data_IF_221469603715
#
_entry.id   IF_221469603715
#
_cell.length_a   1.000
_cell.length_b   1.000
_cell.length_c   1.000
_cell.angle_alpha   90.00
_cell.angle_beta   90.00
_cell.angle_gamma   90.00
#
_symmetry.space_group_name_H-M   'P 1'
#
loop_
_entity.id
_entity.type
_entity.pdbx_description
1 polymer ?
#
# COMPACT_ATOMS: atom_id res chain seq x y z
N UNK A 1 4.75 -11.66 -19.00
CA UNK A 1 4.64 -10.48 -17.90
C UNK A 1 3.89 -9.25 -18.60
N UNK A 2 2.44 -9.61 -18.29
CA UNK A 2 1.22 -8.68 -19.19
C UNK A 2 1.48 -7.52 -18.31
N UNK A 3 2.06 -6.21 -19.39
CA UNK A 3 1.13 -4.97 -18.22
C UNK A 3 0.14 -4.90 -18.98
N UNK A 4 -0.37 -4.22 -17.57
CA UNK A 4 -1.85 -3.67 -17.68
C UNK A 4 -2.29 -2.79 -19.16
N UNK A 5 -3.66 -3.47 -19.54
CA UNK A 5 -4.46 -3.04 -20.58
C UNK A 5 -4.67 -1.08 -20.25
N UNK A 6 -4.53 0.18 -21.62
CA UNK A 6 -5.16 1.02 -21.28
C UNK A 6 -6.31 1.23 -19.86
N UNK A 7 -7.19 0.45 -20.44
CA UNK A 7 -8.09 0.27 -19.16
C UNK A 7 -8.07 0.57 -17.82
N UNK A 8 -7.35 -0.06 -17.31
CA UNK A 8 -6.86 -0.61 -15.62
C UNK A 8 -5.83 0.50 -15.67
N UNK A 9 -4.79 0.70 -16.36
CA UNK A 9 -3.75 2.20 -15.97
C UNK A 9 -5.21 3.57 -16.21
N UNK A 10 -6.01 3.71 -16.88
CA UNK A 10 -7.02 4.62 -16.68
C UNK A 10 -7.41 4.87 -15.25
N UNK A 11 -8.20 3.34 -14.93
CA UNK A 11 -8.46 3.81 -13.74
C UNK A 11 -8.01 3.56 -12.71
N UNK A 12 -6.75 3.06 -12.33
CA UNK A 12 -5.26 3.40 -11.55
C UNK A 12 -5.32 4.96 -11.37
N UNK A 13 -4.95 5.35 -12.81
CA UNK A 13 -4.51 6.92 -12.73
C UNK A 13 -5.86 7.75 -12.17
N UNK A 14 -6.96 7.25 -12.29
CA UNK A 14 -8.20 8.16 -11.59
C UNK A 14 -8.47 8.49 -10.06
N UNK A 15 -7.81 7.16 -9.97
CA UNK A 15 -7.81 7.23 -8.37
C UNK A 15 -7.48 8.55 -7.67
N UNK A 16 -7.75 9.04 -6.89
CA UNK A 16 -7.57 10.43 -6.36
C UNK A 16 -6.47 9.67 -5.09
N UNK A 17 -5.13 10.36 -5.36
CA UNK A 17 -4.10 11.39 -4.24
C UNK A 17 -4.34 11.12 -2.86
N UNK A 18 -4.82 11.26 -1.78
CA UNK A 18 -5.26 11.44 -0.68
C UNK A 18 -4.51 12.74 -0.26
N UNK A 19 -3.08 12.15 -0.69
CA UNK A 19 -1.95 13.16 0.06
C UNK A 19 -0.89 13.88 -0.99
N UNK A 20 -1.93 14.30 -1.80
CA UNK A 20 -1.94 15.47 -2.80
C UNK A 20 -2.98 16.79 -2.76
N UNK A 21 -3.09 17.84 -2.09
CA UNK A 21 -3.09 18.63 -2.18
C UNK A 21 -3.86 19.31 -3.37
N UNK A 22 -3.79 19.23 -4.24
CA UNK A 22 -3.79 19.53 -5.73
C UNK A 22 -5.67 18.37 -5.80
N UNK A 23 -5.77 17.78 -4.88
CA UNK A 23 -6.66 16.65 -5.37
C UNK A 23 -7.65 17.05 -4.16
N UNK A 24 -7.57 18.20 -3.40
CA UNK A 24 -8.80 18.26 -2.62
C UNK A 24 -8.14 18.29 -0.95
N UNK A 25 -8.68 18.46 0.04
CA UNK A 25 -8.16 18.60 1.12
C UNK A 25 -8.28 17.18 1.80
N UNK A 26 -7.48 16.41 2.47
CA UNK A 26 -7.64 15.40 3.52
C UNK A 26 -6.38 15.08 4.48
N UNK A 27 -7.15 14.54 5.65
CA UNK A 27 -6.06 14.56 7.16
C UNK A 27 -4.67 13.85 6.76
N UNK A 28 -4.66 13.04 5.64
CA UNK A 28 -2.92 12.84 5.33
C UNK A 28 -2.05 13.68 4.75
N UNK A 29 -2.96 15.26 4.58
CA UNK A 29 -1.97 15.99 4.08
C UNK A 29 -1.20 16.82 5.75
N UNK A 30 -2.05 16.71 6.97
CA UNK A 30 -1.76 17.09 7.84
C UNK A 30 -0.42 16.59 8.66
N UNK A 31 -0.68 14.78 8.24
CA UNK A 31 0.49 14.47 8.67
C UNK A 31 1.70 14.70 8.03
N UNK A 32 1.79 14.63 6.81
CA UNK A 32 2.91 14.69 5.75
C UNK A 32 3.39 16.10 6.54
N UNK A 33 2.45 17.15 6.70
CA UNK A 33 2.80 19.05 6.81
C UNK A 33 2.96 19.15 8.27
N UNK A 34 2.57 17.87 9.38
CA UNK A 34 3.31 18.10 10.58
C UNK A 34 4.81 17.55 10.91
N UNK A 35 5.22 16.37 10.09
CA UNK A 35 6.50 16.26 10.09
C UNK A 35 7.23 17.01 9.07
N UNK A 36 7.09 17.75 7.77
CA UNK A 36 8.08 18.64 7.23
C UNK A 36 7.91 19.90 8.11
N UNK A 37 7.16 20.08 8.99
CA UNK A 37 7.82 21.48 10.17
C UNK A 37 8.08 20.93 11.10
N UNK A 38 7.87 19.53 11.70
CA UNK A 38 8.89 19.64 12.52
C UNK A 38 10.01 19.06 12.44
N UNK A 39 10.58 18.25 11.21
CA UNK A 39 12.33 18.51 10.83
C UNK A 39 12.60 19.53 10.73
N UNK A 40 12.01 20.38 9.55
CA UNK A 40 12.34 21.42 9.28
C UNK A 40 12.74 22.70 10.44
N UNK A 41 11.74 22.33 11.48
CA UNK A 41 12.60 23.24 12.71
C UNK A 41 13.62 22.56 13.54
N UNK A 42 14.04 21.30 13.52
CA UNK A 42 14.94 20.34 14.00
C UNK A 42 16.43 20.56 12.78
N UNK A 43 16.20 20.72 11.94
CA UNK A 43 17.46 20.90 10.82
C UNK A 43 16.90 22.44 9.75
N UNK A 44 16.91 23.94 10.73
CA UNK A 44 16.77 24.82 9.80
C UNK A 44 17.63 25.10 8.63
N UNK A 45 18.97 24.42 8.61
CA UNK A 45 19.63 24.95 7.27
C UNK A 45 19.24 23.33 6.44
N UNK A 46 18.79 22.82 6.72
CA UNK A 46 18.34 21.58 5.30
C UNK A 46 17.47 21.91 4.66
N UNK A 47 17.69 22.00 3.10
CA UNK A 47 16.91 22.69 2.06
C UNK A 47 15.61 21.70 2.06
N UNK A 48 14.53 21.75 1.85
CA UNK A 48 12.79 20.74 2.04
C UNK A 48 12.94 21.13 0.96
N UNK A 49 13.09 19.40 -0.01
CA UNK A 49 12.86 19.43 -1.04
C UNK A 49 11.32 18.25 -1.28
N UNK A 50 9.92 18.82 -1.72
CA UNK A 50 8.95 18.09 -2.21
C UNK A 50 8.62 17.29 -2.76
N UNK A 51 8.55 16.37 -3.02
CA UNK A 51 8.16 15.43 -4.29
C UNK A 51 6.91 14.84 -4.32
N UNK A 52 6.33 15.44 -5.46
CA UNK A 52 5.17 14.20 -5.78
C UNK A 52 4.33 13.92 -7.15
N UNK A 53 5.76 13.20 -7.49
CA UNK A 53 5.96 12.73 -9.14
C UNK A 53 4.71 11.99 -9.70
N UNK A 54 4.38 11.82 -11.23
CA UNK A 54 3.46 11.18 -11.88
C UNK A 54 4.03 9.63 -10.85
N UNK A 55 2.52 9.01 -11.04
CA UNK A 55 2.89 7.49 -10.33
C UNK A 55 2.84 6.42 -11.38
N UNK A 56 3.54 6.99 -12.25
CA UNK A 56 4.18 6.01 -13.66
C UNK A 56 5.24 6.46 -13.77
N UNK A 57 6.35 5.72 -13.07
CA UNK A 57 7.78 5.71 -13.18
C UNK A 57 8.78 4.70 -13.93
N UNK A 58 9.88 5.01 -14.03
CA UNK A 58 10.43 4.04 -14.74
C UNK A 58 10.97 2.86 -13.80
N UNK A 59 10.47 1.56 -14.32
CA UNK A 59 11.03 0.09 -13.54
C UNK A 59 12.86 0.25 -12.69
N UNK A 60 13.54 0.83 -13.44
CA UNK A 60 15.49 0.85 -12.83
C UNK A 60 15.29 2.17 -11.31
N UNK A 61 13.94 3.03 -11.66
CA UNK A 61 13.80 3.78 -10.31
C UNK A 61 13.13 3.29 -9.83
N UNK A 62 12.11 2.43 -9.64
CA UNK A 62 11.67 1.95 -8.87
C UNK A 62 12.16 0.96 -8.23
N UNK A 63 13.44 0.18 -9.01
CA UNK A 63 14.11 -0.69 -8.47
C UNK A 63 15.57 -0.81 -8.44
N UNK A 64 16.10 -1.08 -10.01
CA UNK A 64 17.32 -1.10 -9.93
C UNK A 64 18.33 -0.25 -9.54
N UNK A 65 17.93 1.08 -9.34
CA UNK A 65 18.76 2.55 -8.52
C UNK A 65 18.22 2.43 -6.83
N UNK A 66 17.71 1.08 -6.49
CA UNK A 66 17.83 1.14 -5.08
C UNK A 66 18.02 0.30 -4.55
N UNK A 67 18.90 -0.77 -5.92
CA UNK A 67 19.70 -1.65 -5.06
C UNK A 67 18.86 -3.53 -5.09
N UNK A 68 17.37 -3.09 -4.93
CA UNK A 68 16.74 -4.35 -5.12
C UNK A 68 17.57 -5.84 -6.69
N UNK A 69 17.84 -6.75 -6.01
CA UNK A 69 18.08 -7.48 -7.12
C UNK A 69 17.26 -7.94 -8.51
N UNK A 70 17.47 -8.29 -9.52
CA UNK A 70 16.86 -9.05 -10.45
C UNK A 70 15.63 -9.74 -10.17
N UNK A 71 16.04 -10.68 -9.78
CA UNK A 71 15.31 -11.67 -9.80
C UNK A 71 14.42 -11.53 -7.71
N UNK A 72 14.18 -10.39 -7.06
CA UNK A 72 13.52 -10.32 -6.10
C UNK A 72 12.31 -10.60 -6.29
N UNK A 73 11.42 -11.11 -5.30
CA UNK A 73 10.03 -11.29 -5.45
C UNK A 73 9.20 -10.68 -5.71
N UNK A 74 9.74 -9.00 -4.58
CA UNK A 74 9.19 -7.44 -4.96
C UNK A 74 8.86 -7.04 -6.39
N UNK A 75 9.74 -7.68 -7.44
CA UNK A 75 9.41 -7.61 -8.81
C UNK A 75 8.61 -8.02 -9.58
N UNK A 76 7.67 -9.07 -9.08
CA UNK A 76 7.29 -10.23 -9.92
C UNK A 76 5.99 -9.67 -9.78
N UNK A 77 5.20 -9.86 -10.75
CA UNK A 77 4.06 -9.43 -11.49
C UNK A 77 2.44 -9.27 -10.39
N UNK A 78 2.83 -10.31 -9.53
CA UNK A 78 1.79 -10.74 -8.42
C UNK A 78 2.18 -9.93 -7.24
N UNK A 79 2.97 -8.84 -7.12
CA UNK A 79 3.81 -7.39 -6.02
C UNK A 79 3.30 -6.39 -7.31
N UNK A 80 3.96 -6.08 -8.65
CA UNK A 80 4.21 -4.92 -9.37
C UNK A 80 2.99 -4.79 -10.48
N UNK A 81 2.84 -3.45 -10.49
CA UNK A 81 1.82 -3.33 -11.88
C UNK A 81 2.61 -2.75 -12.70
N UNK A 82 2.55 -3.63 -13.90
CA UNK A 82 3.31 -3.05 -14.67
C UNK A 82 2.43 -2.23 -16.29
N UNK A 83 3.10 -1.05 -16.63
CA UNK A 83 2.49 -0.05 -17.18
C UNK A 83 3.11 -0.61 -18.37
N UNK A 84 4.40 -0.57 -18.85
CA UNK A 84 4.84 -0.96 -20.16
C UNK A 84 6.08 -2.38 -19.78
N UNK A 85 6.99 -2.64 -20.67
CA UNK A 85 8.34 -3.27 -20.37
C UNK A 85 8.79 -2.18 -19.58
N UNK A 86 9.12 -1.33 -19.51
CA UNK A 86 10.31 -0.60 -18.97
C UNK A 86 9.34 0.48 -17.58
N UNK A 87 8.29 0.74 -17.43
CA UNK A 87 7.73 1.17 -16.39
C UNK A 87 6.51 0.75 -16.09
N UNK A 88 5.98 1.08 -14.45
CA UNK A 88 5.23 0.53 -13.80
C UNK A 88 4.54 1.64 -12.73
N UNK A 89 3.40 1.35 -12.61
CA UNK A 89 2.64 1.83 -11.68
C UNK A 89 3.65 2.25 -9.79
N UNK A 90 4.18 2.86 -9.57
CA UNK A 90 5.44 2.86 -8.38
C UNK A 90 4.57 2.05 -6.91
N UNK A 91 5.55 0.37 -6.94
CA UNK A 91 5.33 0.22 -5.60
C UNK A 91 5.22 0.73 -4.14
N UNK A 92 6.14 1.90 -4.42
CA UNK A 92 6.62 2.57 -3.39
C UNK A 92 7.13 4.16 -3.15
N UNK A 93 6.62 5.35 -2.22
CA UNK A 93 7.21 6.56 -2.62
C UNK A 93 8.99 6.55 -2.50
N UNK A 94 9.91 5.22 -2.37
CA UNK A 94 10.84 5.58 -2.79
C UNK A 94 11.30 5.75 -4.32
N UNK A 95 10.56 5.04 -4.66
CA UNK A 95 11.02 5.10 -6.59
C UNK A 95 10.96 6.93 -6.78
N UNK A 96 10.68 7.78 -5.99
CA UNK A 96 11.04 9.43 -6.14
C UNK A 96 12.48 9.51 -5.76
N UNK A 97 13.07 9.07 -4.84
CA UNK A 97 14.30 8.99 -4.59
C UNK A 97 15.38 8.84 -5.56
N UNK A 98 16.05 8.16 -6.37
CA UNK A 98 16.72 7.76 -7.54
C UNK A 98 17.17 9.42 -8.46
N UNK A 99 15.71 9.69 -8.82
CA UNK A 99 15.99 11.31 -9.37
C UNK A 99 16.11 11.93 -8.93
N UNK A 100 15.94 12.19 -7.89
CA UNK A 100 16.02 13.56 -6.53
C UNK A 100 17.77 12.85 -6.32
N UNK A 101 18.53 12.00 -6.20
CA UNK A 101 19.55 11.85 -5.79
C UNK A 101 19.70 12.07 -7.37
N UNK A 102 20.09 12.30 -8.63
CA UNK A 102 20.67 12.04 -9.17
C UNK A 102 20.74 14.02 -9.66
N UNK A 103 19.27 14.84 -9.35
CA UNK A 103 19.27 16.20 -8.92
C UNK A 103 20.20 17.10 -8.48
N UNK A 104 20.34 15.91 -7.38
CA UNK A 104 21.06 16.40 -5.91
C UNK A 104 22.91 16.41 -6.15
N UNK A 105 22.86 15.44 -7.09
CA UNK A 105 24.12 15.60 -7.62
C UNK A 105 24.86 16.47 -8.36
N UNK A 106 24.14 17.17 -9.35
CA UNK A 106 24.22 18.26 -9.77
C UNK A 106 23.67 19.87 -9.62
N UNK A 107 22.96 19.86 -8.38
CA UNK A 107 22.61 20.93 -7.57
C UNK A 107 23.81 21.55 -6.58
N UNK A 108 24.11 22.81 -6.37
CA UNK A 108 24.65 23.73 -5.59
C UNK A 108 24.33 23.17 -3.80
N UNK A 109 23.19 22.57 -3.41
CA UNK A 109 22.55 22.20 -2.30
C UNK A 109 23.97 21.26 -1.38
N UNK A 110 23.98 21.17 -0.07
CA UNK A 110 24.77 20.62 0.89
C UNK A 110 23.92 20.07 1.76
N UNK A 111 23.07 19.87 1.87
CA UNK A 111 22.30 19.29 2.99
C UNK A 111 20.30 19.43 2.52
N UNK A 112 20.02 18.34 2.24
CA UNK A 112 18.86 18.17 1.34
C UNK A 112 17.72 17.13 2.25
N UNK A 113 16.58 17.73 2.50
CA UNK A 113 15.61 16.42 3.28
C UNK A 113 14.56 16.22 2.10
N UNK A 114 14.62 15.24 1.40
CA UNK A 114 13.50 15.05 0.61
C UNK A 114 12.38 14.34 0.94
N UNK A 115 10.97 15.05 1.04
CA UNK A 115 9.75 14.51 1.34
C UNK A 115 8.84 14.15 -0.03
N UNK A 116 9.37 12.79 0.10
CA UNK A 116 8.39 12.14 -1.40
C UNK A 116 7.14 11.27 -0.88
N UNK A 117 6.17 12.01 -1.09
CA UNK A 117 4.83 11.49 -0.81
C UNK A 117 3.56 11.45 -1.42
N UNK A 118 2.83 10.34 -1.55
CA UNK A 118 1.70 10.25 -2.33
C UNK A 118 1.16 8.48 -2.55
N UNK A 119 0.37 7.86 -3.82
CA UNK A 119 -0.35 7.10 -3.69
C UNK A 119 0.63 5.96 -4.32
N UNK A 120 0.52 4.88 -3.97
CA UNK A 120 1.60 3.54 -4.17
C UNK A 120 0.10 2.74 -4.66
N UNK A 121 0.83 1.54 -6.04
CA UNK A 121 0.23 0.85 -6.31
C UNK A 121 0.92 -0.82 -6.46
N UNK A 122 -0.02 -2.08 -5.56
CA UNK A 122 0.50 -3.19 -5.17
C UNK A 122 -0.76 -3.95 -4.90
N UNK A 123 -0.38 -4.93 -5.63
CA UNK A 123 -1.60 -6.54 -5.08
C UNK A 123 -1.51 -6.82 -3.55
N UNK A 124 -2.82 -6.41 -2.89
CA UNK A 124 -2.67 -6.96 -2.05
C UNK A 124 -4.18 -7.24 -1.34
N UNK A 125 -4.19 -7.83 -0.14
CA UNK A 125 -5.52 -8.70 0.51
C UNK A 125 -6.15 -7.88 0.52
N UNK A 126 -7.47 -8.26 0.47
CA UNK A 126 -9.03 -7.49 0.76
C UNK A 126 -9.47 -7.68 2.35
N UNK A 127 -8.75 -7.19 3.12
CA UNK A 127 -9.40 -6.71 4.77
C UNK A 127 -9.38 -5.42 4.74
N UNK A 128 -9.79 -5.01 6.58
CA UNK A 128 -9.32 -3.58 6.85
C UNK A 128 -8.60 -3.06 6.95
N UNK A 129 -7.41 -3.66 6.89
CA UNK A 129 -5.69 -2.89 6.90
C UNK A 129 -5.63 -2.42 5.55
N UNK A 130 -5.84 -3.57 4.67
CA UNK A 130 -4.95 -3.68 3.07
C UNK A 130 -5.62 -2.95 2.46
N UNK A 131 -4.92 -1.94 1.52
CA UNK A 131 -5.71 -1.59 -0.03
C UNK A 131 -4.31 -1.93 -0.87
N UNK A 132 -4.96 -1.84 -2.14
CA UNK A 132 -3.79 -1.96 -2.99
C UNK A 132 -3.33 -0.93 -3.95
N UNK A 133 -3.89 0.16 -3.13
CA UNK A 133 -3.65 1.82 -2.72
C UNK A 133 -2.88 2.27 -1.92
N UNK A 134 -1.91 2.28 -1.28
CA UNK A 134 -1.78 2.70 0.15
C UNK A 134 -1.13 4.54 -0.39
N UNK A 135 -0.82 5.30 1.04
CA UNK A 135 -0.26 6.28 0.43
C UNK A 135 0.77 6.53 1.28
N UNK A 136 2.18 6.20 0.96
CA UNK A 136 3.53 6.58 1.38
C UNK A 136 4.02 7.76 1.46
N UNK A 137 4.93 7.72 2.50
CA UNK A 137 5.89 8.89 2.51
C UNK A 137 7.15 8.09 2.62
N UNK A 138 8.08 8.77 2.03
CA UNK A 138 9.41 8.76 2.12
C UNK A 138 10.49 9.85 2.34
N UNK A 139 10.90 10.05 3.27
CA UNK A 139 12.27 10.99 4.02
C UNK A 139 13.34 10.87 4.19
N UNK A 140 14.07 11.11 3.21
CA UNK A 140 15.67 11.07 2.98
C UNK A 140 16.08 12.46 3.06
N UNK A 141 16.75 12.57 4.44
CA UNK A 141 18.41 13.31 4.59
C UNK A 141 19.20 12.90 4.43
N UNK A 142 19.67 14.17 3.19
CA UNK A 142 21.01 13.50 2.54
C UNK A 142 22.24 14.75 2.78
N UNK A 143 23.15 14.64 2.99
CA UNK A 143 24.22 16.22 3.50
C UNK A 143 25.60 15.60 3.09
N UNK A 144 26.18 16.63 2.80
CA UNK A 144 27.84 16.83 3.04
C UNK A 144 28.41 17.40 4.00
N UNK A 145 27.22 18.33 4.93
CA UNK A 145 27.82 18.64 5.65
C UNK A 145 27.52 18.34 7.15
N UNK A 146 27.07 17.20 7.17
CA UNK A 146 26.92 16.66 8.66
C UNK A 146 27.33 14.75 8.15
N UNK A 147 27.87 14.39 9.04
CA UNK A 147 27.92 12.90 8.87
C UNK A 147 26.39 12.21 9.69
N UNK A 148 25.79 11.77 8.53
CA UNK A 148 24.32 11.66 9.10
C UNK A 148 24.44 9.59 9.51
N UNK A 149 24.02 9.36 10.75
CA UNK A 149 24.63 7.72 11.28
C UNK A 149 23.46 7.64 11.95
N UNK A 150 23.68 6.55 12.77
CA UNK A 150 22.38 5.42 13.69
C UNK A 150 22.07 6.51 14.33
N UNK A 151 23.06 7.53 15.62
CA UNK A 151 22.21 8.39 16.29
C UNK A 151 21.30 9.34 15.67
N UNK A 152 21.53 10.24 14.70
CA UNK A 152 20.81 11.02 14.03
C UNK A 152 19.70 10.38 13.28
N UNK A 153 19.48 9.04 12.92
CA UNK A 153 18.40 8.07 12.48
C UNK A 153 17.57 7.41 13.44
N UNK A 154 18.10 7.92 14.77
CA UNK A 154 17.42 7.64 16.18
C UNK A 154 16.49 8.82 16.42
N UNK A 155 17.41 9.96 16.46
CA UNK A 155 16.59 11.12 16.58
C UNK A 155 15.34 11.42 15.37
N UNK A 156 15.49 11.24 14.31
CA UNK A 156 14.56 11.15 13.48
C UNK A 156 13.23 10.43 13.76
N UNK A 157 13.61 8.69 14.06
CA UNK A 157 12.64 8.19 14.59
C UNK A 157 11.90 8.82 15.60
N UNK A 158 12.40 9.50 16.85
CA UNK A 158 11.87 10.38 17.90
C UNK A 158 10.83 11.17 17.60
N UNK A 159 11.25 12.00 16.73
CA UNK A 159 10.69 13.12 15.89
C UNK A 159 9.43 12.43 15.64
N UNK A 160 9.58 11.71 14.16
CA UNK A 160 8.44 11.06 13.70
C UNK A 160 7.58 10.18 14.59
N UNK A 161 7.67 9.61 15.59
CA UNK A 161 6.83 9.20 16.16
C UNK A 161 6.12 9.55 17.19
N UNK A 162 6.79 11.12 17.93
CA UNK A 162 6.10 11.73 18.76
C UNK A 162 5.23 13.18 18.20
N UNK A 163 5.31 13.35 16.96
CA UNK A 163 4.58 14.42 16.14
C UNK A 163 3.46 13.22 15.67
N UNK A 164 3.56 12.38 15.00
CA UNK A 164 2.30 11.91 14.60
C UNK A 164 1.65 10.59 15.25
N UNK A 165 1.83 10.48 16.92
CA UNK A 165 1.33 9.66 17.75
C UNK A 165 1.98 10.01 18.80
N UNK A 166 2.03 11.20 19.57
CA UNK A 166 1.94 11.68 20.80
C UNK A 166 2.18 10.99 21.67
N UNK A 167 3.43 10.85 22.57
CA UNK A 167 2.91 9.29 24.13
C UNK A 167 2.64 8.25 23.75
N UNK A 168 2.78 8.03 22.34
CA UNK A 168 2.68 6.57 21.93
C UNK A 168 4.26 5.88 22.16
N UNK A 169 3.65 4.47 23.21
CA UNK A 169 5.19 3.63 23.18
C UNK A 169 5.50 3.25 21.77
N UNK A 170 6.92 2.85 21.87
CA UNK A 170 7.19 2.55 20.31
C UNK A 170 8.60 1.84 20.37
N UNK A 171 8.96 0.94 19.50
CA UNK A 171 10.29 0.06 19.55
C UNK A 171 10.86 -0.14 18.41
N UNK A 172 12.07 -0.36 17.94
CA UNK A 172 12.59 -0.52 16.71
C UNK A 172 13.06 -2.13 16.68
N UNK A 173 13.04 -2.94 15.19
CA UNK A 173 13.45 -4.00 15.48
C UNK A 173 14.58 -3.79 14.17
N UNK A 174 15.64 -4.79 13.69
CA UNK A 174 16.82 -4.81 12.80
C UNK A 174 15.80 -5.31 12.04
N UNK A 175 15.65 -4.73 10.65
CA UNK A 175 15.63 -4.69 9.17
C UNK A 175 16.64 -4.89 8.48
N UNK A 176 16.39 -5.77 7.15
CA UNK A 176 17.56 -5.10 6.06
C UNK A 176 16.31 -4.56 4.69
N UNK A 177 17.25 -4.06 4.00
CA UNK A 177 16.60 -3.18 3.10
C UNK A 177 18.03 -2.98 1.75
N UNK A 178 17.82 -3.30 0.38
CA UNK A 178 18.31 -2.96 -0.94
C UNK A 178 19.23 -1.73 -0.58
N UNK A 179 18.61 -0.91 0.27
CA UNK A 179 19.06 0.65 0.08
C UNK A 179 19.47 1.36 0.99
N UNK A 180 19.69 0.61 2.44
CA UNK A 180 20.01 1.01 3.59
C UNK A 180 21.24 0.17 4.32
N UNK A 181 21.84 0.12 5.15
CA UNK A 181 22.73 -0.51 5.94
C UNK A 181 21.84 0.20 8.08
N UNK A 182 22.20 -0.47 8.38
CA UNK A 182 21.87 -0.36 9.83
C UNK A 182 20.21 -0.13 10.13
N UNK A 183 19.78 -1.00 8.93
CA UNK A 183 17.95 -1.01 8.50
C UNK A 183 17.08 -1.34 10.23
N UNK A 184 16.26 -0.64 10.57
CA UNK A 184 15.23 -0.87 11.70
C UNK A 184 13.41 -0.55 10.79
N UNK A 185 13.16 -1.25 11.10
CA UNK A 185 11.31 -1.26 11.48
C UNK A 185 11.13 -0.75 12.91
N UNK A 186 10.15 -0.02 12.56
CA UNK A 186 9.28 1.03 13.86
C UNK A 186 8.08 0.53 14.31
N UNK A 187 7.85 -0.20 15.41
CA UNK A 187 6.79 -0.72 16.00
C UNK A 187 6.13 0.22 16.97
N UNK A 188 5.23 0.45 17.08
CA UNK A 188 4.13 1.06 17.78
C UNK A 188 3.57 0.41 18.98
N UNK A 189 2.79 0.16 20.30
CA UNK A 189 2.25 -0.42 20.82
C UNK A 189 0.65 0.04 20.89
N UNK A 190 -0.05 -0.67 20.84
CA UNK A 190 -1.57 -0.33 20.44
C UNK A 190 -2.30 -1.61 21.26
N UNK A 191 -3.18 -1.23 22.41
CA UNK A 191 -4.14 -2.43 22.63
C UNK A 191 -2.89 -3.96 22.78
N UNK A 192 -1.90 -3.92 23.15
CA UNK A 192 -0.93 -4.78 23.84
C UNK A 192 -0.28 -5.74 22.74
N UNK A 193 -0.44 -5.03 21.44
CA UNK A 193 -0.22 -5.58 19.99
C UNK A 193 0.79 -4.84 19.32
N UNK A 194 2.27 -5.11 18.91
CA UNK A 194 3.18 -4.21 18.13
C UNK A 194 2.79 -4.46 16.48
N UNK A 195 2.21 -2.90 16.30
CA UNK A 195 2.59 -2.05 14.83
C UNK A 195 3.44 -2.13 14.26
N UNK A 196 3.56 -2.07 12.70
CA UNK A 196 4.62 -1.58 12.43
C UNK A 196 4.09 -0.87 11.85
N UNK A 197 4.56 0.42 11.52
CA UNK A 197 4.40 1.56 11.42
C UNK A 197 5.20 2.47 10.07
N UNK A 198 6.40 1.95 9.59
CA UNK A 198 7.53 2.27 8.78
C UNK A 198 8.66 1.43 9.01
N UNK A 199 9.51 1.34 7.87
CA UNK A 199 11.26 1.06 8.07
C UNK A 199 11.96 2.05 7.36
N UNK A 200 13.17 2.06 8.29
CA UNK A 200 14.55 3.20 7.67
C UNK A 200 15.22 2.74 7.82
N UNK A 201 16.37 3.25 7.97
CA UNK A 201 17.99 3.19 7.85
C UNK A 201 18.82 4.40 7.49
N UNK A 202 20.29 4.08 7.75
CA UNK A 202 21.18 4.85 7.07
C UNK A 202 21.27 4.61 5.48
N UNK A 203 21.24 5.51 4.86
CA UNK A 203 21.31 5.89 3.20
C UNK A 203 22.79 4.55 2.87
N UNK A 204 22.38 3.47 1.96
CA UNK A 204 23.73 2.56 1.82
C UNK A 204 24.15 3.52 0.82
N UNK A 205 25.90 3.49 1.31
CA UNK A 205 26.61 4.73 0.46
C UNK A 205 27.03 4.15 -1.14
N UNK A 206 26.26 2.40 -1.73
CA UNK A 206 25.94 2.08 -3.26
C UNK A 206 24.92 2.65 -3.64
N UNK A 207 24.62 3.17 -2.60
CA UNK A 207 22.84 3.89 -3.64
C UNK A 207 23.43 5.74 -3.75
N UNK A 208 23.88 6.56 -3.18
CA UNK A 208 24.64 7.63 -3.09
C UNK A 208 25.52 7.67 -4.28
N UNK A 209 26.23 7.00 -4.82
CA UNK A 209 27.65 6.40 -5.44
C UNK A 209 26.91 6.27 -7.06
N UNK A 210 25.44 5.61 -6.93
CA UNK A 210 25.03 5.41 -8.22
C UNK A 210 24.04 6.24 -9.11
N UNK A 211 23.96 7.47 -7.89
CA UNK A 211 23.32 8.43 -7.88
C UNK A 211 24.39 9.57 -8.21
N UNK A 212 25.72 9.40 -7.97
CA UNK A 212 26.45 10.67 -8.57
C UNK A 212 27.14 11.38 -7.70
N UNK A 213 26.69 10.79 -5.94
CA UNK A 213 26.77 11.04 -4.55
C UNK A 213 28.33 10.41 -4.38
N UNK A 214 29.44 11.85 -4.19
CA UNK A 214 30.78 11.22 -3.79
C UNK A 214 30.26 10.31 -2.40
N UNK A 215 31.68 10.35 -2.16
CA UNK A 215 31.59 9.52 -0.44
C UNK A 215 31.72 10.60 0.40
N UNK A 216 32.12 11.93 0.57
CA UNK A 216 31.57 12.91 1.34
C UNK A 216 30.01 13.02 1.53
N UNK A 217 29.04 12.42 0.65
CA UNK A 217 27.55 12.64 1.23
C UNK A 217 27.40 11.29 2.25
N UNK A 218 26.91 11.27 2.92
CA UNK A 218 26.18 10.82 3.85
C UNK A 218 24.45 10.81 3.53
N UNK A 219 23.48 10.14 4.67
CA UNK A 219 21.69 10.06 4.23
C UNK A 219 21.73 9.28 5.25
N UNK A 220 20.34 9.54 5.38
CA UNK A 220 19.28 8.90 6.49
C UNK A 220 18.00 8.44 5.02
N UNK A 221 17.18 7.38 5.50
CA UNK A 221 15.96 7.28 5.17
C UNK A 221 15.13 6.49 5.45
N UNK A 222 13.70 6.96 5.53
CA UNK A 222 12.31 6.42 6.11
C UNK A 222 11.28 6.58 5.42
N UNK A 223 10.52 5.37 5.24
CA UNK A 223 9.42 5.17 4.52
C UNK A 223 8.47 5.13 5.26
N UNK A 224 7.40 5.57 6.25
CA UNK A 224 6.18 5.33 6.70
C UNK A 224 5.46 5.06 6.27
N UNK A 225 4.19 4.59 6.12
CA UNK A 225 2.58 4.15 5.92
C UNK A 225 1.91 4.99 5.76
N UNK A 226 1.17 6.24 5.53
CA UNK A 226 0.48 7.12 5.94
C UNK A 226 -0.76 6.72 5.97
N UNK A 227 -1.10 5.93 5.44
CA UNK A 227 -2.64 5.43 5.64
C UNK A 227 -2.56 5.20 7.20
N UNK A 228 -1.52 4.20 7.50
CA UNK A 228 -0.79 3.47 8.49
C UNK A 228 -1.29 4.45 9.90
N UNK A 229 -0.27 5.31 9.93
CA UNK A 229 -0.51 6.74 10.95
C UNK A 229 -1.44 7.57 11.34
N UNK A 230 -2.48 7.71 9.82
CA UNK A 230 -3.43 8.19 9.87
C UNK A 230 -4.47 7.41 11.05
N UNK A 231 -5.01 6.04 10.36
CA UNK A 231 -5.72 5.34 11.10
C UNK A 231 -5.35 5.23 12.37
N UNK A 232 -4.01 5.19 13.05
CA UNK A 232 -3.36 5.13 14.77
C UNK A 232 -3.95 6.27 14.94
N UNK A 233 -3.63 7.44 14.90
CA UNK A 233 -3.81 8.76 14.98
C UNK A 233 -5.19 9.05 15.57
N UNK A 234 -5.87 8.76 14.26
CA UNK A 234 -7.39 8.87 14.63
C UNK A 234 -8.06 7.63 15.19
N UNK A 235 -7.54 6.45 15.70
CA UNK A 235 -8.40 5.68 16.00
C UNK A 235 -9.43 4.68 15.04
N UNK A 236 -8.95 4.74 13.54
CA UNK A 236 -9.95 4.38 12.53
C UNK A 236 -9.00 2.92 12.25
N UNK A 237 -10.47 1.96 12.61
CA UNK A 237 -10.15 0.48 12.39
C UNK A 237 -10.17 -0.17 11.09
N UNK A 238 -10.67 0.65 10.04
CA UNK A 238 -10.82 0.36 9.08
C UNK A 238 -10.33 1.61 7.57
N UNK A 239 -9.30 0.61 6.97
CA UNK A 239 -8.68 1.69 5.87
C UNK A 239 -9.42 2.45 5.04
N UNK A 240 -10.54 1.91 4.68
CA UNK A 240 -11.60 2.43 3.56
C UNK A 240 -12.50 3.21 4.08
N UNK A 241 -12.51 3.44 5.49
CA UNK A 241 -13.32 4.86 5.70
C UNK A 241 -11.96 5.98 5.39
N UNK A 242 -10.79 5.82 5.49
CA UNK A 242 -9.92 7.44 4.36
C UNK A 242 -10.52 7.66 3.14
N UNK A 243 -11.27 6.70 2.09
CA UNK A 243 -11.78 7.14 0.91
C UNK A 243 -13.28 6.95 0.81
N UNK A 244 -14.06 6.84 2.18
CA UNK A 244 -15.42 7.06 2.22
C UNK A 244 -15.95 8.65 1.53
N UNK A 245 -16.70 8.54 0.31
CA UNK A 245 -17.39 10.03 0.29
C UNK A 245 -18.70 9.91 1.06
N UNK A 246 -19.43 9.01 2.16
CA UNK A 246 -19.95 9.33 3.29
C UNK A 246 -20.01 10.63 4.00
N UNK A 247 -20.77 12.04 4.03
CA UNK A 247 -20.35 13.08 4.33
C UNK A 247 -19.71 13.42 6.34
N UNK A 248 -20.68 12.18 6.52
CA UNK A 248 -20.67 11.67 7.95
C UNK A 248 -19.00 11.62 8.61
N UNK A 249 -18.46 10.95 7.30
CA UNK A 249 -16.71 10.05 7.02
C UNK A 249 -15.81 11.20 7.07
N UNK A 250 -15.89 11.86 5.92
CA UNK A 250 -15.28 12.52 5.02
C UNK A 250 -15.40 13.86 5.71
N UNK A 251 -16.13 14.73 6.47
CA UNK A 251 -15.86 15.75 7.56
C UNK A 251 -15.08 15.66 7.76
N UNK A 252 -14.74 13.85 8.90
CA UNK A 252 -14.16 13.87 10.15
C UNK A 252 -12.70 13.63 9.31
N UNK A 253 -12.10 13.86 8.15
CA UNK A 253 -10.93 13.75 6.99
C UNK A 253 -10.25 14.81 7.00
N UNK A 254 -10.93 16.17 7.55
CA UNK A 254 -10.30 17.30 6.98
C UNK A 254 -9.68 17.93 8.33
N UNK A 255 -9.14 16.82 10.07
CA UNK A 255 -8.51 16.92 10.61
C UNK A 255 -7.93 16.12 11.45
N UNK A 256 -7.14 16.21 12.59
CA UNK A 256 -6.13 14.96 13.18
C UNK A 256 -7.05 14.86 14.59
N UNK A 257 -8.24 15.04 14.57
CA UNK A 257 -9.50 14.79 16.26
C UNK A 257 -9.54 12.81 16.03
N UNK A 258 -9.39 12.60 17.23
CA UNK A 258 -10.04 10.97 17.05
C UNK A 258 -11.43 10.85 16.37
N UNK A 259 -11.75 9.97 15.17
CA UNK A 259 -12.65 9.62 14.87
C UNK A 259 -14.00 8.74 15.61
N UNK A 260 -14.67 9.48 15.11
CA UNK A 260 -16.32 9.65 16.20
C UNK A 260 -16.87 7.89 14.93
N UNK A 261 -17.03 7.01 15.73
CA UNK A 261 -17.51 5.65 14.81
C UNK A 261 -18.88 6.60 13.82
N UNK A 262 -19.23 6.02 12.98
CA UNK A 262 -20.76 6.36 12.52
C UNK A 262 -21.43 4.84 12.08
N UNK A 263 -22.32 4.57 12.50
CA UNK A 263 -22.89 3.03 12.68
C UNK A 263 -23.06 2.39 11.57
N UNK A 264 -22.15 1.31 12.51
CA UNK A 264 -21.67 0.53 11.21
C UNK A 264 -23.08 -0.69 10.59
N UNK A 265 -22.92 -0.25 9.07
CA UNK A 265 -24.12 -1.12 8.23
C UNK A 265 -24.14 -2.62 8.71
N UNK A 266 -25.12 -3.78 8.88
CA UNK A 266 -24.92 -5.17 9.08
C UNK A 266 -24.17 -5.60 7.66
N UNK A 267 -23.32 -6.78 7.90
CA UNK A 267 -22.06 -7.45 6.89
C UNK A 267 -23.63 -8.17 5.95
N UNK A 268 -23.26 -8.31 5.18
CA UNK A 268 -23.64 -9.68 3.70
C UNK A 268 -22.59 -10.83 3.32
N UNK A 269 -22.25 -11.69 3.86
CA UNK A 269 -22.04 -12.82 3.79
C UNK A 269 -22.44 -13.73 2.75
N UNK A 270 -21.26 -13.84 1.64
CA UNK A 270 -21.46 -15.37 0.42
C UNK A 270 -20.74 -15.73 0.65
N UNK A 271 -20.36 -17.15 1.42
CA UNK A 271 -19.59 -18.20 0.69
C UNK A 271 -19.91 -18.62 -0.75
N UNK A 272 -18.98 -19.50 -1.55
CA UNK A 272 -18.57 -19.56 -2.94
C UNK A 272 -17.77 -20.84 -3.05
N UNK A 273 -18.27 -21.59 -3.77
CA UNK A 273 -17.61 -22.51 -4.49
C UNK A 273 -16.82 -21.70 -5.56
N UNK A 274 -15.77 -21.60 -5.94
CA UNK A 274 -15.29 -21.58 -7.08
C UNK A 274 -14.06 -22.77 -7.73
N UNK A 275 -14.35 -22.93 -9.07
CA UNK A 275 -13.33 -23.63 -9.24
C UNK A 275 -12.24 -22.60 -10.54
N UNK A 276 -10.79 -23.57 -10.16
CA UNK A 276 -9.82 -22.92 -10.38
C UNK A 276 -9.07 -23.94 -11.17
N UNK A 277 -8.10 -23.57 -11.81
CA UNK A 277 -6.98 -24.33 -12.29
C UNK A 277 -6.02 -25.08 -11.31
N UNK A 278 -5.52 -26.47 -11.71
CA UNK A 278 -4.16 -26.66 -10.86
C UNK A 278 -3.30 -25.64 -10.86
N UNK A 279 -3.02 -25.06 -11.55
CA UNK A 279 -1.28 -23.97 -11.61
C UNK A 279 -1.79 -22.21 -11.03
N UNK A 280 -3.61 -22.17 -10.96
CA UNK A 280 -3.92 -21.22 -10.60
C UNK A 280 -3.41 -20.22 -9.62
N UNK A 281 -2.62 -19.25 -9.53
CA UNK A 281 -2.13 -18.41 -8.33
C UNK A 281 -3.48 -18.21 -7.48
N UNK A 282 -3.53 -18.44 -6.05
CA UNK A 282 -4.59 -18.07 -5.44
C UNK A 282 -4.36 -17.53 -4.37
N UNK A 283 -2.95 -17.12 -3.76
CA UNK A 283 -2.54 -15.99 -2.81
C UNK A 283 -3.47 -14.91 -2.75
N UNK A 284 -3.60 -14.65 -1.21
CA UNK A 284 -4.73 -13.66 -1.22
C UNK A 284 -4.19 -11.88 -2.12
N UNK A 285 -3.33 -11.73 -2.44
CA UNK A 285 -2.95 -10.18 -3.12
C UNK A 285 -3.47 -10.90 -4.63
N UNK A 286 -3.44 -12.36 -5.70
CA UNK A 286 -3.92 -12.12 -6.12
C UNK A 286 -5.46 -12.58 -6.62
N UNK A 287 -6.06 -13.09 -5.35
CA UNK A 287 -7.32 -13.43 -5.22
C UNK A 287 -8.10 -11.93 -5.17
N UNK A 288 -7.51 -10.92 -4.16
CA UNK A 288 -7.77 -9.75 -3.77
C UNK A 288 -7.74 -8.74 -5.07
N UNK A 289 -7.12 -8.83 -6.27
CA UNK A 289 -7.14 -8.03 -7.18
C UNK A 289 -7.90 -8.39 -7.96
N UNK A 290 -8.52 -9.81 -8.57
CA UNK A 290 -9.34 -10.27 -9.16
C UNK A 290 -10.90 -9.56 -8.31
N UNK A 291 -10.77 -9.25 -6.95
CA UNK A 291 -12.40 -8.72 -7.04
C UNK A 291 -12.31 -7.68 -6.82
N UNK A 292 -10.98 -6.74 -6.72
CA UNK A 292 -11.19 -5.10 -6.56
C UNK A 292 -11.00 -5.02 -8.28
N UNK A 293 -10.41 -5.59 -9.34
CA UNK A 293 -10.97 -5.17 -10.49
C UNK A 293 -12.48 -5.22 -10.89
N UNK A 294 -13.00 -6.40 -10.42
CA UNK A 294 -14.22 -7.29 -10.91
C UNK A 294 -14.95 -5.99 -10.17
N UNK A 295 -15.23 -5.87 -8.94
CA UNK A 295 -16.36 -4.58 -8.43
C UNK A 295 -15.85 -3.20 -8.96
N UNK A 296 -14.98 -2.92 -9.38
CA UNK A 296 -14.69 -1.62 -9.80
C UNK A 296 -14.78 -0.58 -9.15
N UNK A 297 -15.75 0.32 -9.62
CA UNK A 297 -16.34 1.61 -8.39
C UNK A 297 -16.54 1.20 -7.21
N UNK A 298 -17.28 -0.09 -7.08
CA UNK A 298 -17.85 -0.84 -5.69
C UNK A 298 -17.01 -1.75 -4.90
N UNK A 299 -15.55 -1.24 -5.09
CA UNK A 299 -14.65 -2.25 -4.44
C UNK A 299 -14.45 -1.82 -2.81
N UNK A 300 -14.50 -1.11 -2.36
CA UNK A 300 -14.67 -0.66 -0.98
C UNK A 300 -15.63 -1.60 -0.60
N UNK A 301 -16.66 -1.68 -1.43
CA UNK A 301 -18.12 -2.62 -0.30
C UNK A 301 -17.66 -3.83 -0.23
N UNK A 302 -16.25 -4.19 -0.93
CA UNK A 302 -16.07 -6.08 -0.23
C UNK A 302 -14.77 -5.33 1.17
N UNK A 303 -15.18 -5.99 2.44
CA UNK A 303 -14.79 -5.95 3.39
C UNK A 303 -13.33 -7.11 3.86
N UNK A 304 -13.59 -8.41 3.02
CA UNK A 304 -12.89 -9.44 3.48
C UNK A 304 -12.89 -10.42 2.43
N UNK A 305 -12.29 -10.66 1.74
CA UNK A 305 -12.42 -11.96 0.99
C UNK A 305 -11.05 -13.23 1.92
N UNK A 306 -11.99 -14.26 2.38
CA UNK A 306 -11.08 -15.10 3.27
C UNK A 306 -10.91 -16.75 2.23
N UNK A 307 -10.17 -17.53 2.26
CA UNK A 307 -10.01 -18.72 1.81
C UNK A 307 -10.12 -19.81 2.94
N UNK A 308 -11.03 -20.03 2.77
CA UNK A 308 -11.94 -21.00 3.98
C UNK A 308 -10.98 -22.45 3.56
N UNK A 309 -10.62 -22.67 2.36
CA UNK A 309 -10.39 -24.19 2.00
C UNK A 309 -10.49 -24.85 1.02
N UNK A 310 -9.34 -25.70 0.32
CA UNK A 310 -9.23 -26.13 -1.20
C UNK A 310 -9.41 -27.56 -1.05
N UNK A 311 -9.95 -27.93 -2.25
CA UNK A 311 -10.31 -29.36 -2.67
C UNK A 311 -10.02 -29.67 -4.06
N UNK A 312 -9.29 -31.17 -3.65
CA UNK A 312 -8.68 -31.35 -5.29
C UNK A 312 -10.08 -32.21 -6.14
N UNK A 313 -9.50 -32.03 -7.57
CA UNK A 313 -10.57 -33.29 -7.84
C UNK A 313 -11.17 -34.39 -7.47
N UNK A 314 -10.13 -35.25 -7.45
CA UNK A 314 -10.25 -36.68 -6.52
C UNK A 314 -10.73 -36.62 -5.32
N UNK A 315 -10.71 -35.78 -4.05
CA UNK A 315 -11.21 -35.45 -2.78
C UNK A 315 -12.57 -35.06 -2.53
N UNK A 316 -13.10 -34.00 -3.89
CA UNK A 316 -14.38 -33.65 -3.69
C UNK A 316 -15.39 -34.47 -4.01
N UNK A 317 -16.18 -34.31 -3.41
CA UNK A 317 -17.55 -35.80 -3.26
C UNK A 317 -18.16 -35.68 -4.55
N UNK A 318 -18.54 -36.64 -5.26
CA UNK A 318 -19.28 -36.75 -6.29
C UNK A 318 -20.27 -35.97 -6.93
N UNK A 319 -20.89 -35.59 -6.12
CA UNK A 319 -22.23 -34.93 -6.35
C UNK A 319 -21.63 -33.04 -6.21
N UNK A 320 -20.98 -33.09 -5.87
CA UNK A 320 -20.45 -31.97 -5.55
C UNK A 320 -19.22 -31.68 -7.23
N UNK A 321 -18.83 -32.24 -7.41
CA UNK A 321 -17.99 -32.85 -8.99
C UNK A 321 -19.08 -32.48 -9.89
N UNK A 322 -20.17 -33.77 -9.79
CA UNK A 322 -21.29 -33.16 -10.80
C UNK A 322 -21.85 -31.82 -10.89
N UNK A 323 -22.12 -31.22 -10.18
CA UNK A 323 -22.97 -29.94 -9.69
C UNK A 323 -21.87 -29.02 -10.64
N UNK A 324 -20.61 -28.72 -9.99
CA UNK A 324 -19.83 -28.10 -10.57
C UNK A 324 -19.33 -28.51 -11.69
N UNK A 325 -19.39 -29.52 -12.50
CA UNK A 325 -18.75 -29.90 -13.33
C UNK A 325 -17.57 -29.98 -13.68
N UNK A 326 -16.86 -30.01 -12.33
CA UNK A 326 -15.12 -30.23 -12.53
C UNK A 326 -14.36 -31.21 -13.58
N UNK A 327 -13.26 -30.79 -13.99
CA UNK A 327 -12.68 -31.72 -14.62
C UNK A 327 -11.32 -32.08 -13.95
N UNK A 328 -10.68 -33.03 -14.23
CA UNK A 328 -9.67 -33.70 -13.48
C UNK A 328 -8.03 -32.54 -13.70
N UNK A 329 -7.96 -32.15 -12.66
CA UNK A 329 -6.96 -30.73 -12.90
C UNK A 329 -7.37 -30.05 -12.70
N UNK A 330 -8.82 -29.32 -12.14
CA UNK A 330 -9.59 -28.15 -11.15
C UNK A 330 -9.53 -29.06 -9.98
N UNK A 331 -9.57 -27.49 -9.08
CA UNK A 331 -9.58 -27.73 -7.70
C UNK A 331 -10.43 -26.81 -7.54
N UNK A 332 -11.50 -26.99 -6.23
CA UNK A 332 -12.48 -26.27 -5.76
C UNK A 332 -12.15 -24.96 -4.35
N UNK A 333 -12.23 -24.35 -4.86
CA UNK A 333 -11.53 -23.24 -3.33
C UNK A 333 -12.74 -22.45 -2.74
N UNK A 334 -13.03 -22.74 -1.94
CA UNK A 334 -14.25 -21.99 -0.48
C UNK A 334 -13.74 -21.09 -0.24
N UNK A 335 -14.44 -19.83 -0.76
CA UNK A 335 -14.09 -18.38 -0.50
C UNK A 335 -15.39 -18.08 0.10
N UNK A 336 -15.31 -16.76 1.45
CA UNK A 336 -16.41 -16.04 2.14
C UNK A 336 -15.48 -14.99 1.49
N UNK A 337 -16.70 -14.34 0.85
CA UNK A 337 -16.88 -12.39 0.85
C UNK A 337 -17.84 -12.02 1.73
N UNK A 338 -17.15 -11.06 2.42
CA UNK A 338 -18.27 -10.63 3.38
C UNK A 338 -18.29 -8.91 2.87
N UNK A 339 -19.66 -8.29 2.70
CA UNK A 339 -19.84 -7.27 1.83
C UNK A 339 -20.28 -6.41 2.66
N UNK A 340 -19.98 -4.98 3.08
CA UNK A 340 -20.14 -3.85 3.77
C UNK A 340 -20.02 -2.57 3.27
N UNK A 341 -20.22 -2.06 2.58
CA UNK A 341 -20.08 -0.73 2.02
C UNK A 341 -19.88 0.05 3.69
N UNK A 342 -18.92 1.21 3.44
CA UNK A 342 -18.83 1.61 4.58
C UNK A 342 -19.75 3.35 4.67
N UNK A 343 -20.51 3.56 3.56
CA UNK A 343 -21.49 4.46 3.71
C UNK A 343 -22.98 4.47 3.72
N UNK A 344 -23.20 3.17 3.31
CA UNK A 344 -24.93 2.45 3.39
C UNK A 344 -24.90 1.18 3.08
N UNK A 345 -26.30 0.42 3.59
CA UNK A 345 -26.94 -0.40 3.71
C UNK A 345 -27.06 -1.55 2.58
N UNK A 346 -26.60 -2.53 1.79
CA UNK A 346 -26.91 -3.16 0.88
C UNK A 346 -28.19 -3.60 1.23
N UNK A 347 -28.65 -3.68 -0.11
CA UNK A 347 -30.57 -4.86 -0.47
C UNK A 347 -30.00 -6.21 -0.65
N UNK A 348 -30.17 -6.74 -0.36
CA UNK A 348 -29.68 -8.94 -0.81
C UNK A 348 -29.88 -8.70 -2.09
N UNK A 349 -30.51 -8.00 -3.29
CA UNK A 349 -30.56 -7.92 -4.48
C UNK A 349 -29.21 -7.22 -4.79
N UNK A 350 -28.87 -5.75 -4.41
CA UNK A 350 -27.63 -5.04 -4.49
C UNK A 350 -26.21 -6.35 -4.20
N UNK A 351 -26.65 -6.93 -3.08
CA UNK A 351 -25.41 -7.68 -2.08
C UNK A 351 -24.84 -8.86 -3.57
N UNK A 352 -26.12 -9.67 -4.16
CA UNK A 352 -25.70 -10.60 -4.99
C UNK A 352 -25.23 -10.45 -6.07
N UNK A 353 -25.78 -9.22 -6.51
CA UNK A 353 -25.36 -8.54 -7.78
C UNK A 353 -23.46 -8.44 -8.02
N UNK A 354 -23.34 -7.85 -6.56
CA UNK A 354 -21.47 -7.94 -6.42
C UNK A 354 -20.89 -9.18 -6.06
N UNK A 355 -21.93 -9.76 -5.52
CA UNK A 355 -21.57 -11.70 -5.21
C UNK A 355 -20.87 -11.95 -6.26
N UNK A 356 -21.91 -11.73 -7.66
CA UNK A 356 -21.63 -12.37 -9.10
C UNK A 356 -20.72 -11.89 -9.86
N UNK A 357 -20.40 -10.44 -10.12
CA UNK A 357 -19.59 -10.15 -10.32
C UNK A 357 -17.82 -10.65 -9.81
N UNK A 358 -18.02 -11.05 -8.67
CA UNK A 358 -16.85 -11.29 -8.06
C UNK A 358 -16.75 -13.07 -8.18
N UNK A 359 -17.99 -13.38 -8.47
CA UNK A 359 -17.86 -15.02 -8.52
C UNK A 359 -17.92 -15.38 -10.33
N UNK A 360 -17.91 -14.49 -11.26
CA UNK A 360 -17.47 -14.43 -12.50
C UNK A 360 -15.80 -14.17 -12.53
N UNK A 361 -15.18 -13.34 -11.53
CA UNK A 361 -13.95 -13.39 -12.00
C UNK A 361 -13.34 -14.10 -11.45
N UNK A 362 -13.67 -14.92 -10.24
CA UNK A 362 -12.86 -16.20 -9.53
C UNK A 362 -12.95 -17.07 -10.15
N UNK A 363 -13.92 -17.21 -10.89
CA UNK A 363 -14.37 -19.10 -11.20
C UNK A 363 -13.90 -19.35 -12.64
N UNK A 364 -12.96 -20.22 -12.91
CA UNK A 364 -12.72 -20.62 -14.06
C UNK A 364 -13.20 -22.01 -14.44
N UNK A 365 -14.26 -22.36 -13.94
CA UNK A 365 -15.21 -23.52 -14.33
C UNK A 365 -16.40 -23.45 -15.48
N UNK A 366 -16.42 -24.32 -16.37
CA UNK A 366 -17.36 -24.55 -17.30
C UNK A 366 -18.86 -24.43 -17.34
N UNK A 367 -19.22 -23.91 -15.51
CA UNK A 367 -21.03 -23.92 -15.27
C UNK A 367 -20.41 -22.53 -14.40
N UNK A 368 -21.13 -21.65 -14.21
CA UNK A 368 -21.72 -20.65 -13.45
C UNK A 368 -22.79 -20.99 -12.85
N UNK A 369 -22.54 -21.31 -11.69
CA UNK A 369 -24.07 -22.17 -10.66
C UNK A 369 -24.29 -21.38 -10.11
N UNK A 370 -23.88 -19.99 -9.65
CA UNK A 370 -24.53 -18.61 -8.98
C UNK A 370 -24.73 -17.90 -9.87
N UNK A 371 -25.08 -17.89 -10.78
CA UNK A 371 -25.34 -16.75 -11.94
C UNK A 371 -26.35 -17.34 -13.27
N UNK A 372 -27.95 -17.37 -12.56
CA UNK A 372 -29.08 -18.32 -13.48
C UNK A 372 -29.84 -17.21 -13.61
#
# INVERSE_FOLDING_TARGET
MSALTLEELHAALSLRDLADPAQGPHAIQLIVDSIRTTLGRAWPYTEIWTRRDHPVVLLADNYDNLGYAAGAVTREARYTRYASATEVLRSHTSAMVPPALRELATAEASDVLLICAGICYRRDSVDWQHTGTPHQLDLWRISRNVTLGEPELVEMIERLVETVLPGQTYRTVPAVHPYTIHGRQIDVLLDDEWIEIGECGVAAPHILRKAGLDESWTGLAMGPGLDRLLMLRKGIRDIRLLRSSDPRVAEQMLDLAPYRPVSTMPPVRRDLSVVVGATADVSPEVLGDKVRDALGPDADAAESLDVLGETTYDELPPAARQRLQLIPGQRNLLVRLVLRPVDRTLTDAEANQLRDKVYRALHEGPVLELIG
#
